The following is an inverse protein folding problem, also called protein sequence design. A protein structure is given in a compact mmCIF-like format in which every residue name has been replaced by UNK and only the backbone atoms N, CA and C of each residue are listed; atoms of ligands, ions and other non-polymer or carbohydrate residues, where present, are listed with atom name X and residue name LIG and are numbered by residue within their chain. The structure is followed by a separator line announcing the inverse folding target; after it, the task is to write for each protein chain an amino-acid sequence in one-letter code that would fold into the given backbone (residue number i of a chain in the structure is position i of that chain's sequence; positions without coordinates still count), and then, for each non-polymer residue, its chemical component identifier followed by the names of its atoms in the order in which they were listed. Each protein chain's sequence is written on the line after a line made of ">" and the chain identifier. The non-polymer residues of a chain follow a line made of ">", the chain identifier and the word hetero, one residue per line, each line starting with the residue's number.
data_IF_820155247188
#
_entry.id   IF_820155247188
#
_cell.length_a   1.000
_cell.length_b   1.000
_cell.length_c   1.000
_cell.angle_alpha   90.00
_cell.angle_beta   90.00
_cell.angle_gamma   90.00
#
_symmetry.space_group_name_H-M   'P 1'
#
loop_
_entity.id
_entity.type
_entity.pdbx_description
1 polymer ?
#
# COMPACT_ATOMS: atom_id res chain seq x y z
N UNK A 1 -18.95 5.24 16.87
CA UNK A 1 -20.15 5.49 16.95
C UNK A 1 -20.25 7.40 17.19
N UNK A 2 -19.21 8.40 17.71
CA UNK A 2 -20.33 9.49 17.97
C UNK A 2 -20.52 10.03 16.49
N UNK A 3 -19.93 9.81 15.10
CA UNK A 3 -19.66 10.31 13.54
C UNK A 3 -21.46 10.10 13.68
N UNK A 4 -21.82 8.90 13.69
CA UNK A 4 -23.26 8.56 12.57
C UNK A 4 -24.22 9.62 13.27
N UNK A 5 -24.23 10.69 14.43
CA UNK A 5 -25.21 11.13 15.30
C UNK A 5 -25.21 12.97 14.75
N UNK A 6 -24.67 13.02 13.55
CA UNK A 6 -24.54 14.23 13.35
C UNK A 6 -25.52 15.04 12.47
N UNK A 7 -25.92 14.05 11.51
CA UNK A 7 -27.05 14.74 10.01
C UNK A 7 -27.84 13.55 9.93
N UNK A 8 -28.47 12.52 10.85
CA UNK A 8 -29.41 11.46 10.07
C UNK A 8 -30.36 12.08 10.16
N UNK A 9 -31.05 13.34 10.24
CA UNK A 9 -32.56 13.65 9.27
C UNK A 9 -32.29 13.96 8.05
N UNK A 10 -30.63 14.99 7.91
CA UNK A 10 -30.38 15.59 6.33
C UNK A 10 -30.10 14.10 5.58
N UNK A 11 -29.57 12.88 5.66
CA UNK A 11 -29.12 12.06 5.18
C UNK A 11 -30.48 11.39 4.86
N UNK A 12 -31.42 10.94 6.27
CA UNK A 12 -32.82 10.61 5.43
C UNK A 12 -33.49 11.10 4.57
N UNK A 13 -33.12 12.34 4.33
CA UNK A 13 -34.33 13.87 3.64
C UNK A 13 -32.88 13.12 2.33
N UNK A 14 -32.25 13.25 2.16
CA UNK A 14 -31.39 12.86 0.91
C UNK A 14 -31.76 11.46 0.28
N UNK A 15 -32.14 10.20 0.83
CA UNK A 15 -32.56 9.03 0.49
C UNK A 15 -34.17 9.76 -0.10
N UNK A 16 -35.21 9.80 0.51
CA UNK A 16 -36.06 10.16 0.79
C UNK A 16 -36.66 10.73 -0.50
N UNK A 17 -35.76 11.66 -0.78
CA UNK A 17 -35.95 12.53 -1.79
C UNK A 17 -34.91 12.13 -3.36
N UNK A 18 -34.82 11.23 -3.49
CA UNK A 18 -34.15 10.21 -4.65
C UNK A 18 -32.51 10.25 -4.78
N UNK A 19 -31.77 11.71 -3.40
CA UNK A 19 -30.82 12.09 -4.51
C UNK A 19 -29.58 11.44 -4.50
N UNK A 20 -29.90 10.41 -3.34
CA UNK A 20 -28.60 9.49 -3.08
C UNK A 20 -27.99 8.72 -4.24
N UNK A 21 -29.64 8.50 -4.82
CA UNK A 21 -29.53 7.28 -6.19
C UNK A 21 -28.95 7.90 -7.24
N UNK A 22 -28.59 9.56 -7.78
CA UNK A 22 -28.07 10.14 -8.20
C UNK A 22 -26.81 10.38 -8.24
N UNK A 23 -26.38 10.04 -7.36
CA UNK A 23 -24.70 10.10 -6.88
C UNK A 23 -24.11 8.24 -7.01
N UNK A 24 -25.16 7.51 -7.01
CA UNK A 24 -25.23 5.96 -6.99
C UNK A 24 -25.15 5.14 -5.45
N UNK A 25 -25.51 5.59 -4.93
CA UNK A 25 -25.94 5.04 -3.90
C UNK A 25 -27.45 4.87 -3.07
N UNK A 26 -27.44 3.28 -2.52
CA UNK A 26 -28.62 2.94 -2.49
C UNK A 26 -29.18 3.32 -1.45
N UNK A 27 -28.64 3.55 -0.44
CA UNK A 27 -29.33 4.31 0.83
C UNK A 27 -28.45 4.89 1.88
N UNK A 28 -28.87 5.37 2.52
CA UNK A 28 -28.15 6.59 3.53
C UNK A 28 -27.33 5.47 4.66
N UNK A 29 -27.52 4.27 4.61
CA UNK A 29 -25.87 3.59 5.19
C UNK A 29 -25.33 3.16 4.34
N UNK A 30 -25.48 2.91 2.89
CA UNK A 30 -24.97 2.93 2.01
C UNK A 30 -23.65 3.84 1.69
N UNK A 31 -24.06 5.01 1.54
CA UNK A 31 -23.63 6.45 1.68
C UNK A 31 -22.26 6.35 3.05
N UNK A 32 -23.04 6.34 4.36
CA UNK A 32 -21.81 6.02 5.37
C UNK A 32 -20.71 5.24 5.68
N UNK A 33 -21.45 3.70 4.87
CA UNK A 33 -20.34 2.54 5.07
C UNK A 33 -20.14 2.17 3.52
N UNK A 34 -20.06 2.74 2.77
CA UNK A 34 -19.33 3.11 1.25
C UNK A 34 -18.17 2.19 0.77
N UNK A 35 -16.78 2.20 1.61
CA UNK A 35 -16.50 1.56 1.42
C UNK A 35 -16.36 -0.25 1.60
N UNK A 36 -17.89 -0.86 2.64
CA UNK A 36 -17.87 -1.78 2.75
C UNK A 36 -18.28 -2.59 1.21
N UNK A 37 -19.01 -2.01 0.62
CA UNK A 37 -19.74 -2.57 -0.88
C UNK A 37 -18.72 -2.86 -1.95
N UNK A 38 -18.92 -3.16 -2.45
CA UNK A 38 -18.41 -3.63 -3.99
C UNK A 38 -18.47 -2.48 -5.20
N UNK A 39 -19.15 -2.44 -4.99
CA UNK A 39 -20.09 -1.39 -5.90
C UNK A 39 -19.67 0.18 -5.77
N UNK A 40 -19.53 0.52 -4.40
CA UNK A 40 -18.74 1.92 -4.23
C UNK A 40 -17.35 2.13 -3.44
N UNK A 41 -16.77 1.06 -3.17
CA UNK A 41 -15.54 0.72 -2.35
C UNK A 41 -14.85 -0.28 -3.35
N UNK A 42 -13.46 -0.42 -3.03
CA UNK A 42 -12.79 -1.30 -3.35
C UNK A 42 -11.86 -2.24 -2.56
N UNK A 43 -12.14 -2.25 -0.96
CA UNK A 43 -12.10 -2.83 -0.13
C UNK A 43 -10.45 -2.86 0.12
N UNK A 44 -9.80 -3.43 1.24
CA UNK A 44 -8.59 -3.22 1.92
C UNK A 44 -7.74 -3.49 0.70
N UNK A 45 -7.14 -3.87 -0.45
CA UNK A 45 -6.30 -3.26 -1.72
C UNK A 45 -6.79 -1.96 -2.10
N UNK A 46 -7.98 -1.70 -2.37
CA UNK A 46 -8.00 0.33 -2.66
C UNK A 46 -7.80 0.66 -1.62
N UNK A 47 -8.34 0.81 -0.82
CA UNK A 47 -7.82 1.50 0.79
C UNK A 47 -6.60 1.77 1.21
N UNK A 48 -5.66 0.86 1.30
CA UNK A 48 -4.29 0.69 1.70
C UNK A 48 -3.64 -0.50 1.12
N UNK A 49 -4.09 -1.03 0.50
CA UNK A 49 -2.47 -1.96 0.01
C UNK A 49 -1.92 -0.95 -1.26
N UNK A 50 -2.74 -0.45 -1.92
CA UNK A 50 -2.94 0.69 -3.29
C UNK A 50 -1.26 1.67 -2.79
N UNK A 51 -1.13 2.21 -1.75
CA UNK A 51 -0.36 3.10 -1.10
C UNK A 51 0.86 2.09 -0.72
N UNK A 52 0.82 0.64 -0.35
CA UNK A 52 1.84 -0.06 -0.13
C UNK A 52 2.41 -0.45 -1.43
N UNK A 53 1.69 -0.88 -2.04
CA UNK A 53 2.20 -1.55 -3.51
C UNK A 53 3.20 -0.40 -4.15
N UNK A 54 2.93 0.74 -4.16
CA UNK A 54 4.01 1.89 -4.94
C UNK A 54 4.49 2.09 -4.02
N UNK A 55 4.98 2.03 -2.68
CA UNK A 55 6.25 2.33 -1.68
C UNK A 55 7.20 0.87 -2.27
N UNK A 56 6.40 -0.46 -2.59
CA UNK A 56 7.24 -1.32 -2.86
C UNK A 56 7.61 -1.18 -4.30
N UNK A 57 7.00 -0.74 -5.20
CA UNK A 57 7.61 -0.51 -6.67
C UNK A 57 8.84 0.19 -6.47
N UNK A 58 8.75 1.16 -5.23
CA UNK A 58 9.75 2.43 -4.87
C UNK A 58 11.09 2.00 -4.66
N UNK A 59 10.94 0.97 -3.72
CA UNK A 59 11.98 0.44 -3.78
C UNK A 59 12.74 -0.75 -4.34
N UNK A 60 11.69 -1.40 -5.70
CA UNK A 60 12.26 -2.06 -6.36
C UNK A 60 12.71 -1.64 -7.87
N UNK A 61 12.81 0.60 -8.02
CA UNK A 61 13.29 0.98 -9.46
C UNK A 61 12.05 1.52 -9.70
N UNK A 62 10.55 1.65 -9.42
CA UNK A 62 9.50 1.84 -10.37
C UNK A 62 9.47 0.99 -10.99
N UNK A 63 9.40 -0.39 -10.72
CA UNK A 63 9.13 -1.11 -11.77
C UNK A 63 7.21 -2.12 -11.41
N UNK A 64 6.53 -2.37 -12.36
CA UNK A 64 5.67 -3.44 -12.00
C UNK A 64 5.16 -4.56 -11.67
N UNK A 65 4.63 -5.56 -11.16
CA UNK A 65 4.58 -6.39 -10.91
C UNK A 65 4.37 -7.74 -11.88
N UNK A 66 4.68 -8.66 -12.39
CA UNK A 66 4.76 -9.99 -12.69
C UNK A 66 3.47 -10.42 -12.79
N UNK A 67 3.51 -10.74 -11.30
CA UNK A 67 2.29 -11.31 -11.03
C UNK A 67 1.28 -11.13 -9.68
N UNK A 68 0.79 -11.67 -9.35
CA UNK A 68 -0.32 -11.48 -7.96
C UNK A 68 -1.14 -12.95 -7.69
N UNK A 69 -1.00 -13.05 -6.98
CA UNK A 69 -2.16 -14.19 -5.80
C UNK A 69 -2.40 -13.95 -4.31
N UNK A 70 -3.46 -14.27 -3.66
CA UNK A 70 -3.52 -14.29 -2.63
C UNK A 70 -5.30 -14.85 -2.45
N UNK A 71 -5.25 -14.77 -1.10
CA UNK A 71 -6.56 -15.09 -0.67
C UNK A 71 -7.24 -13.95 0.05
N UNK A 72 -8.37 -13.53 0.18
CA UNK A 72 -9.31 -12.63 0.43
C UNK A 72 -10.85 -13.34 1.32
N UNK A 73 -11.39 -12.78 2.42
CA UNK A 73 -12.24 -13.52 2.62
C UNK A 73 -12.74 -12.32 3.98
N UNK A 74 -14.25 -12.45 4.04
CA UNK A 74 -14.83 -12.46 5.14
C UNK A 74 -14.60 -13.21 6.36
N UNK A 75 -13.42 -13.02 7.68
CA UNK A 75 -13.12 -13.88 8.56
C UNK A 75 -13.35 -13.61 10.31
N UNK A 76 -14.34 -12.74 9.87
CA UNK A 76 -14.98 -12.30 11.50
C UNK A 76 -16.10 -11.57 11.37
N UNK A 77 -16.19 -10.57 10.48
CA UNK A 77 -17.57 -9.97 9.88
C UNK A 77 -18.56 -10.79 9.17
N UNK A 78 -19.87 -10.53 9.96
CA UNK A 78 -21.16 -11.47 9.31
C UNK A 78 -21.20 -13.21 9.34
N UNK A 79 -20.26 -13.47 10.04
CA UNK A 79 -20.50 -14.90 10.73
C UNK A 79 -21.00 -14.90 12.22
N UNK A 80 -21.58 -16.10 11.89
CA UNK A 80 -22.75 -15.99 13.11
C UNK A 80 -21.72 -17.24 14.22
N UNK A 81 -21.18 -16.56 15.19
CA UNK A 81 -20.64 -17.61 15.96
C UNK A 81 -19.48 -17.27 16.37
N UNK A 82 -18.83 -16.03 15.10
CA UNK A 82 -17.22 -15.46 15.28
C UNK A 82 -17.56 -14.66 16.33
N UNK A 83 -16.24 -13.68 16.72
CA UNK A 83 -16.23 -12.57 17.36
C UNK A 83 -17.63 -12.32 18.03
N UNK A 84 -17.78 -11.27 18.70
CA UNK A 84 -19.18 -10.97 19.96
C UNK A 84 -20.34 -10.61 18.66
N UNK A 85 -21.59 -11.04 19.41
CA UNK A 85 -22.92 -11.32 18.76
C UNK A 85 -23.10 -9.90 17.81
N UNK A 86 -22.48 -8.72 18.08
CA UNK A 86 -22.87 -7.21 17.61
C UNK A 86 -22.57 -7.34 16.37
N UNK A 87 -21.61 -8.22 15.98
CA UNK A 87 -20.71 -8.15 14.55
C UNK A 87 -21.48 -9.29 13.56
N UNK A 88 -22.27 -10.09 14.23
CA UNK A 88 -23.02 -11.18 13.59
C UNK A 88 -24.18 -10.61 12.15
N UNK A 89 -24.56 -9.50 12.09
CA UNK A 89 -25.25 -8.93 11.21
C UNK A 89 -24.17 -8.02 10.72
N UNK A 90 -23.43 -8.29 10.02
CA UNK A 90 -22.93 -7.07 8.90
C UNK A 90 -22.82 -7.13 7.49
N UNK A 91 -23.39 -6.68 7.15
CA UNK A 91 -23.86 -6.90 5.13
C UNK A 91 -22.76 -6.53 4.34
N UNK A 92 -21.31 -6.09 4.91
CA UNK A 92 -20.73 -6.04 4.34
C UNK A 92 -20.34 -7.09 3.00
N UNK A 93 -19.57 -6.72 1.66
CA UNK A 93 -19.76 -7.62 0.36
C UNK A 93 -17.83 -7.44 0.49
N UNK A 94 -17.05 -6.57 1.08
CA UNK A 94 -15.50 -6.60 0.91
C UNK A 94 -14.97 -7.63 2.29
N UNK A 95 -13.74 -7.67 2.41
CA UNK A 95 -12.94 -9.08 2.91
C UNK A 95 -12.56 -7.88 3.91
N UNK A 96 -12.72 -8.88 4.83
CA UNK A 96 -11.56 -8.58 6.11
C UNK A 96 -10.59 -8.52 6.70
N UNK A 97 -9.80 -9.72 6.40
CA UNK A 97 -8.73 -9.78 5.89
C UNK A 97 -8.21 -10.42 4.56
N UNK A 98 -7.22 -9.97 4.24
CA UNK A 98 -6.43 -10.47 2.75
C UNK A 98 -5.27 -10.49 2.70
N UNK A 99 -4.31 -11.32 2.32
CA UNK A 99 -2.88 -12.00 2.31
C UNK A 99 -2.99 -12.88 0.79
N UNK A 100 -1.81 -11.43 0.34
CA UNK A 100 -1.61 -11.66 -0.99
C UNK A 100 0.41 -12.02 -1.40
N UNK A 101 0.31 -12.48 -2.18
CA UNK A 101 1.71 -12.60 -3.19
C UNK A 101 2.02 -11.61 -3.84
N UNK A 102 2.65 -11.26 -4.28
CA UNK A 102 2.96 -10.51 -5.56
C UNK A 102 4.47 -10.74 -6.07
N UNK A 103 4.96 -11.04 -7.29
CA UNK A 103 5.86 -11.33 -7.82
C UNK A 103 6.45 -10.00 -8.48
N UNK A 104 7.90 -8.83 -8.09
CA UNK A 104 8.25 -8.03 -8.79
C UNK A 104 9.19 -8.66 -9.56
N UNK A 105 9.55 -8.19 -10.94
CA UNK A 105 10.89 -8.04 -11.57
C UNK A 105 12.25 -7.92 -10.52
N UNK A 106 13.21 -8.68 -10.18
CA UNK A 106 14.42 -8.11 -9.89
C UNK A 106 15.17 -7.45 -11.05
N UNK A 107 16.43 -7.20 -10.39
CA UNK A 107 17.30 -6.10 -11.31
C UNK A 107 17.73 -7.16 -13.09
N UNK A 108 17.72 -7.88 -12.69
CA UNK A 108 18.01 -9.09 -14.43
C UNK A 108 16.83 -9.70 -15.06
N UNK A 109 15.76 -9.78 -14.41
CA UNK A 109 14.43 -10.05 -14.97
C UNK A 109 14.65 -9.77 -16.46
N UNK A 110 14.41 -8.46 -16.75
CA UNK A 110 14.44 -7.94 -17.92
C UNK A 110 15.74 -7.22 -18.56
N UNK A 111 15.89 -7.63 -19.46
CA UNK A 111 16.74 -7.19 -20.57
C UNK A 111 16.63 -5.40 -21.02
N UNK A 112 17.61 -4.37 -21.56
CA UNK A 112 17.54 -3.50 -22.12
C UNK A 112 16.44 -2.66 -22.91
N UNK A 113 16.14 -4.19 -23.75
CA UNK A 113 14.89 -4.02 -24.48
C UNK A 113 13.40 -4.33 -23.70
N UNK A 114 13.38 -4.44 -22.56
CA UNK A 114 12.73 -5.20 -21.62
C UNK A 114 11.69 -6.46 -21.94
N UNK A 115 12.75 -7.01 -22.47
CA UNK A 115 12.12 -8.77 -22.48
C UNK A 115 12.96 -9.39 -21.50
N UNK A 116 12.09 -10.78 -21.14
CA UNK A 116 12.45 -11.68 -20.05
C UNK A 116 13.81 -12.40 -20.18
N UNK A 117 14.45 -12.05 -19.20
CA UNK A 117 15.58 -12.47 -19.46
C UNK A 117 15.97 -13.61 -18.47
N UNK A 118 15.77 -13.14 -17.21
CA UNK A 118 16.17 -14.30 -16.21
C UNK A 118 14.70 -14.33 -15.39
N UNK A 119 14.08 -15.43 -16.03
CA UNK A 119 12.84 -15.58 -15.27
C UNK A 119 12.50 -16.08 -13.65
N UNK A 120 13.84 -15.99 -13.03
CA UNK A 120 14.27 -16.98 -11.30
C UNK A 120 14.78 -15.22 -10.66
N UNK A 121 14.58 -14.39 -11.43
CA UNK A 121 15.62 -13.03 -10.75
C UNK A 121 14.15 -11.97 -9.62
N UNK A 122 13.46 -12.97 -8.81
CA UNK A 122 11.98 -11.95 -8.45
C UNK A 122 12.21 -11.78 -7.43
N UNK A 123 11.64 -10.14 -6.97
CA UNK A 123 11.42 -9.95 -5.29
C UNK A 123 10.03 -10.63 -5.45
N UNK A 124 9.89 -11.38 -3.96
CA UNK A 124 8.31 -11.46 -3.59
C UNK A 124 7.84 -10.24 -2.21
N UNK A 125 7.18 -9.81 -2.49
CA UNK A 125 6.49 -9.00 -1.77
C UNK A 125 5.10 -9.50 -1.70
N UNK A 126 5.06 -9.99 -0.07
CA UNK A 126 3.44 -10.43 0.74
C UNK A 126 3.30 -9.49 1.36
N UNK A 127 2.31 -8.87 1.39
CA UNK A 127 0.99 -8.11 1.76
C UNK A 127 -0.25 -8.78 2.64
N UNK A 128 -0.32 -7.80 3.68
CA UNK A 128 -1.73 -8.89 4.88
C UNK A 128 -2.19 -7.35 5.63
N UNK A 129 -3.92 -7.44 5.10
CA UNK A 129 -4.41 -6.59 5.93
C UNK A 129 -5.63 -7.20 6.77
N UNK A 130 -5.71 -6.44 7.74
CA UNK A 130 -6.36 -7.43 9.15
C UNK A 130 -7.17 -6.15 9.51
N UNK A 131 -8.77 -5.70 9.76
CA UNK A 131 -9.32 -5.26 9.96
C UNK A 131 -9.59 -4.82 11.38
N UNK A 132 -9.45 -6.59 12.05
CA UNK A 132 -10.19 -7.04 13.39
C UNK A 132 -8.66 -7.06 14.30
N UNK A 133 -7.54 -6.60 14.27
CA UNK A 133 -6.51 -6.37 15.11
C UNK A 133 -5.32 -5.13 14.91
N UNK A 134 -4.89 -4.72 15.69
CA UNK A 134 -4.16 -3.37 16.10
C UNK A 134 -3.03 -3.85 16.30
N UNK A 135 -2.30 -5.01 16.31
CA UNK A 135 -1.03 -5.54 16.75
C UNK A 135 0.42 -3.91 16.30
N UNK A 136 0.15 -4.42 15.51
CA UNK A 136 1.19 -3.59 14.09
C UNK A 136 0.40 -2.75 13.46
N UNK A 137 0.99 -1.59 13.54
CA UNK A 137 0.57 -0.51 12.41
C UNK A 137 1.29 -0.47 10.73
N UNK A 138 0.80 0.05 10.11
CA UNK A 138 1.43 -0.06 8.48
C UNK A 138 2.96 0.13 8.68
N UNK A 139 3.68 -0.24 7.79
CA UNK A 139 5.25 -0.58 7.30
C UNK A 139 5.54 -1.80 6.60
N UNK A 140 6.85 -1.50 6.18
CA UNK A 140 7.55 -2.24 5.26
C UNK A 140 8.85 -2.91 5.71
N UNK A 141 8.88 -4.34 5.72
CA UNK A 141 9.99 -4.87 6.08
C UNK A 141 10.65 -5.15 4.40
N UNK A 142 11.92 -5.09 4.38
CA UNK A 142 12.75 -5.22 3.43
C UNK A 142 13.86 -5.97 3.60
N UNK A 143 14.19 -7.31 3.11
CA UNK A 143 15.10 -7.92 3.43
C UNK A 143 16.43 -7.76 2.14
N UNK A 144 17.52 -7.90 2.60
CA UNK A 144 18.36 -7.28 1.89
C UNK A 144 19.98 -8.59 2.16
N UNK A 145 20.77 -8.80 1.63
CA UNK A 145 21.58 -9.97 1.36
C UNK A 145 22.46 -9.25 2.48
N UNK A 146 22.72 -7.86 2.82
CA UNK A 146 23.73 -7.56 3.70
C UNK A 146 22.82 -6.75 4.77
N UNK A 147 21.31 -6.32 4.99
CA UNK A 147 20.79 -6.23 6.34
C UNK A 147 19.38 -6.15 6.06
N UNK A 148 18.48 -5.82 6.85
CA UNK A 148 17.20 -5.60 6.74
C UNK A 148 16.57 -4.66 7.43
N UNK A 149 15.78 -3.84 6.28
CA UNK A 149 15.39 -2.39 6.69
C UNK A 149 13.74 -3.07 7.28
N UNK A 150 13.14 -2.41 8.38
CA UNK A 150 12.31 -2.56 8.83
C UNK A 150 11.69 -1.07 9.15
N UNK A 151 10.60 -0.33 8.17
CA UNK A 151 9.93 0.89 7.83
C UNK A 151 8.52 0.71 8.98
N UNK A 152 8.29 1.94 9.90
CA UNK A 152 7.00 1.79 10.60
C UNK A 152 6.70 3.23 10.61
N UNK A 153 5.67 3.27 10.18
CA UNK A 153 3.95 4.30 9.34
C UNK A 153 5.76 5.74 8.87
N UNK A 154 6.46 5.57 7.81
CA UNK A 154 7.55 6.29 7.69
C UNK A 154 8.41 6.97 8.20
N UNK A 155 8.09 6.68 9.55
CA UNK A 155 8.74 7.57 10.53
C UNK A 155 9.85 7.16 11.39
N UNK A 156 10.10 5.99 11.86
CA UNK A 156 10.65 4.81 12.13
C UNK A 156 11.21 3.57 11.23
N UNK A 157 12.81 3.78 11.69
CA UNK A 157 13.39 2.96 10.37
C UNK A 157 14.04 2.10 11.65
N UNK A 158 14.29 0.71 11.31
CA UNK A 158 14.93 -0.29 12.00
C UNK A 158 15.83 -0.34 11.21
N UNK A 159 17.34 -0.84 11.33
CA UNK A 159 18.23 -1.28 10.77
C UNK A 159 19.06 -2.77 11.29
N UNK A 160 18.81 -3.48 10.52
CA UNK A 160 19.70 -4.46 11.34
C UNK A 160 20.89 -5.04 10.29
N UNK A 161 21.45 -5.57 10.98
CA UNK A 161 23.25 -5.62 9.62
C UNK A 161 22.96 -7.32 9.69
N UNK A 162 23.36 -8.38 8.70
CA UNK A 162 23.93 -9.32 8.21
C UNK A 162 24.95 -9.51 8.95
N UNK A 163 25.02 -10.86 8.93
CA UNK A 163 26.71 -11.11 9.19
C UNK A 163 27.75 -10.91 8.26
N UNK A 164 28.95 -11.12 8.14
CA UNK A 164 29.67 -11.03 7.50
C UNK A 164 31.14 -11.52 8.03
N UNK A 165 32.45 -11.48 7.36
CA UNK A 165 32.97 -12.05 7.23
C UNK A 165 33.93 -10.52 8.70
N UNK A 166 33.49 -9.99 8.36
CA UNK A 166 34.23 -8.64 9.63
C UNK A 166 33.57 -8.64 10.78
N UNK A 167 31.85 -9.04 10.52
CA UNK A 167 31.21 -8.87 11.90
C UNK A 167 29.89 -9.56 12.03
N UNK A 168 29.63 -10.04 12.96
CA UNK A 168 28.73 -11.19 13.71
C UNK A 168 27.31 -11.08 13.38
N UNK A 169 26.85 -9.70 12.85
CA UNK A 169 25.68 -9.36 12.74
C UNK A 169 24.59 -9.77 13.43
N UNK A 170 23.20 -9.46 13.27
CA UNK A 170 21.51 -9.88 14.34
C UNK A 170 21.40 -8.98 15.21
N UNK A 171 20.63 -9.21 16.24
CA UNK A 171 19.06 -8.28 16.53
C UNK A 171 20.14 -7.38 17.43
N UNK A 172 21.26 -7.40 17.65
CA UNK A 172 22.48 -6.75 18.68
C UNK A 172 23.04 -5.35 18.14
N UNK A 173 22.69 -5.22 16.69
CA UNK A 173 23.11 -4.27 16.24
C UNK A 173 21.76 -3.19 15.19
N UNK A 174 21.06 -2.52 15.83
CA UNK A 174 19.82 -2.20 15.87
C UNK A 174 20.54 -0.13 15.62
N UNK A 175 20.15 -0.06 14.45
CA UNK A 175 19.92 1.72 14.34
C UNK A 175 18.38 2.08 14.32
N UNK A 176 17.85 2.91 15.29
CA UNK A 176 16.91 3.49 15.09
C UNK A 176 16.73 5.39 14.55
N UNK A 177 15.86 5.44 13.49
CA UNK A 177 16.04 6.89 13.12
C UNK A 177 14.50 6.84 13.65
N UNK A 178 14.79 8.22 14.57
CA UNK A 178 13.70 8.93 15.17
C UNK A 178 13.88 10.05 14.76
N UNK A 179 12.59 10.83 14.09
CA UNK A 179 11.98 12.24 14.55
C UNK A 179 12.10 12.95 15.66
N UNK A 180 12.82 13.72 16.28
CA UNK A 180 12.47 14.36 17.60
C UNK A 180 11.58 14.99 17.60
N UNK A 181 10.86 15.27 18.58
CA UNK A 181 9.70 15.67 18.67
C UNK A 181 10.04 17.05 19.34
N UNK A 182 11.38 17.94 18.84
CA UNK A 182 11.36 19.32 19.21
C UNK A 182 12.40 19.99 18.18
N UNK A 183 12.27 19.68 16.86
CA UNK A 183 13.05 20.93 15.85
C UNK A 183 14.08 20.56 15.68
N UNK A 184 14.99 19.40 16.41
CA UNK A 184 16.21 18.53 15.97
C UNK A 184 15.82 17.92 14.83
N UNK A 185 16.74 17.64 13.74
CA UNK A 185 16.82 17.19 12.72
C UNK A 185 16.79 15.43 13.53
N UNK A 186 16.38 14.38 11.86
CA UNK A 186 16.51 12.61 13.24
C UNK A 186 17.90 12.69 13.33
N UNK A 187 17.00 11.68 14.46
CA UNK A 187 18.18 11.84 15.67
C UNK A 187 18.38 9.91 16.03
N UNK A 188 19.60 9.42 15.67
CA UNK A 188 19.44 8.14 15.80
C UNK A 188 19.70 7.57 17.68
N UNK A 189 18.51 6.76 17.73
CA UNK A 189 18.74 6.60 19.49
C UNK A 189 19.13 4.79 19.53
N UNK A 190 20.12 4.38 19.44
CA UNK A 190 20.33 2.57 19.74
C UNK A 190 20.07 2.84 21.28
N UNK A 191 19.25 2.01 21.88
CA UNK A 191 19.27 1.64 23.00
C UNK A 191 19.38 0.17 23.21
N UNK A 192 20.20 -0.52 23.38
CA UNK A 192 20.40 -2.22 24.11
C UNK A 192 22.10 -1.79 24.37
N UNK A 193 22.26 -1.54 25.59
CA UNK A 193 23.34 -1.32 26.24
C UNK A 193 24.85 -0.83 26.05
N UNK A 194 24.84 -0.54 24.69
CA UNK A 194 26.38 0.16 24.11
C UNK A 194 26.12 1.50 23.21
N UNK A 195 27.16 2.57 23.79
CA UNK A 195 27.01 3.66 23.27
C UNK A 195 27.04 3.92 21.73
N UNK A 196 26.37 4.85 20.89
CA UNK A 196 25.81 5.08 19.68
C UNK A 196 27.40 4.03 18.76
N UNK A 197 27.22 3.58 17.86
CA UNK A 197 28.52 3.00 17.05
C UNK A 197 28.82 4.19 16.44
N UNK A 198 29.61 4.27 15.42
CA UNK A 198 30.26 4.94 14.62
C UNK A 198 29.56 4.89 13.16
N UNK A 199 28.81 3.57 12.90
CA UNK A 199 28.07 3.57 11.95
C UNK A 199 26.68 4.28 11.82
N UNK A 200 26.34 4.54 13.46
CA UNK A 200 25.36 5.20 13.56
C UNK A 200 25.38 6.09 12.98
N UNK A 201 26.65 7.20 14.09
CA UNK A 201 26.68 8.98 13.72
C UNK A 201 26.66 8.71 11.38
N UNK A 202 27.77 8.26 11.27
CA UNK A 202 27.45 8.26 10.01
C UNK A 202 26.07 7.55 9.18
N UNK A 203 25.21 6.90 9.59
CA UNK A 203 23.78 7.34 8.91
C UNK A 203 23.11 8.24 9.35
N UNK A 204 22.98 9.28 10.31
CA UNK A 204 22.42 10.25 10.95
C UNK A 204 22.74 11.12 10.18
N UNK A 205 24.66 11.57 9.86
CA UNK A 205 25.19 12.44 8.87
C UNK A 205 24.34 12.23 7.14
N UNK A 206 24.39 11.04 6.36
CA UNK A 206 24.21 10.72 5.04
C UNK A 206 22.09 11.03 5.13
N UNK A 207 21.84 11.27 6.67
CA UNK A 207 20.32 11.44 5.92
C UNK A 207 20.01 12.83 5.73
N UNK A 208 20.59 13.61 5.30
CA UNK A 208 20.53 15.35 4.66
C UNK A 208 19.82 16.07 5.59
N UNK A 209 19.70 16.83 5.80
CA UNK A 209 18.93 17.95 6.51
C UNK A 209 17.44 17.84 5.82
N UNK A 210 17.02 17.62 4.82
CA UNK A 210 15.67 17.71 4.41
C UNK A 210 14.51 16.87 4.20
N UNK A 211 14.20 16.79 5.55
CA UNK A 211 12.97 15.73 5.95
C UNK A 211 11.77 15.85 4.83
N UNK A 212 11.61 15.16 4.30
CA UNK A 212 10.65 15.37 3.25
C UNK A 212 9.32 16.35 4.19
N UNK A 213 8.31 17.10 3.22
CA UNK A 213 7.24 17.51 4.15
C UNK A 213 5.81 16.97 4.33
N UNK A 214 5.93 15.90 3.76
CA UNK A 214 4.92 14.89 3.11
C UNK A 214 3.70 15.73 1.82
N UNK A 215 2.54 15.86 2.28
CA UNK A 215 1.53 16.33 1.65
C UNK A 215 1.89 17.65 1.00
N UNK A 216 2.41 18.46 1.98
CA UNK A 216 2.55 19.76 2.16
C UNK A 216 3.49 20.28 0.32
N UNK A 217 4.58 19.02 0.63
CA UNK A 217 5.99 19.64 -0.29
C UNK A 217 5.12 19.00 -2.02
N UNK A 218 3.86 17.78 -1.86
CA UNK A 218 3.58 17.52 -3.28
C UNK A 218 2.74 18.43 -3.62
N UNK A 219 1.33 18.74 -2.67
CA UNK A 219 1.34 20.01 -3.00
C UNK A 219 1.30 21.75 -3.44
N UNK A 220 2.73 21.90 -2.82
CA UNK A 220 3.85 22.96 -3.51
C UNK A 220 4.01 22.80 -5.08
N UNK A 221 4.65 21.87 -5.19
CA UNK A 221 5.10 20.73 -6.51
C UNK A 221 3.97 21.24 -7.39
N UNK A 222 3.12 20.70 -7.12
CA UNK A 222 1.49 20.88 -8.13
C UNK A 222 1.17 21.89 -8.34
N UNK A 223 1.03 23.06 -7.49
CA UNK A 223 0.90 24.42 -7.51
C UNK A 223 2.21 24.70 -8.52
N UNK A 224 3.23 24.64 -8.11
CA UNK A 224 4.44 24.85 -9.12
C UNK A 224 4.16 24.98 -10.60
N UNK A 225 3.78 23.77 -10.76
CA UNK A 225 4.00 22.85 -11.78
C UNK A 225 2.62 23.86 -12.80
N UNK A 226 1.45 23.63 -12.41
CA UNK A 226 0.65 24.66 -13.09
C UNK A 226 1.20 26.05 -12.98
N UNK A 227 1.58 27.02 -12.03
CA UNK A 227 1.58 28.16 -12.51
C UNK A 227 3.04 28.82 -13.56
N UNK A 228 4.09 27.34 -13.30
CA UNK A 228 4.94 27.19 -14.66
C UNK A 228 4.69 26.36 -16.14
N UNK A 229 3.61 26.27 -16.10
CA UNK A 229 3.11 25.82 -17.29
C UNK A 229 3.51 24.22 -17.31
N UNK A 230 4.61 23.54 -16.23
CA UNK A 230 4.97 22.24 -16.72
C UNK A 230 3.96 20.78 -17.31
N UNK A 231 4.72 20.26 -17.95
CA UNK A 231 3.59 18.99 -18.11
C UNK A 231 3.51 17.99 -17.37
N UNK A 232 2.53 17.40 -17.52
CA UNK A 232 2.01 16.49 -16.55
C UNK A 232 3.30 15.37 -15.72
N UNK A 233 3.46 14.84 -16.78
CA UNK A 233 4.95 14.33 -16.98
C UNK A 233 6.05 14.65 -15.29
N UNK A 234 6.22 16.07 -15.20
CA UNK A 234 6.76 16.56 -13.99
C UNK A 234 6.54 16.54 -12.64
N UNK A 235 5.58 15.99 -12.92
CA UNK A 235 4.86 15.76 -11.49
C UNK A 235 5.34 14.25 -10.93
N UNK A 236 5.83 14.34 -9.95
CA UNK A 236 6.20 12.96 -8.94
C UNK A 236 4.68 12.33 -8.53
N UNK A 237 3.50 12.55 -8.60
CA UNK A 237 2.89 11.35 -8.25
C UNK A 237 1.93 12.15 -9.76
N UNK A 238 1.78 11.43 -10.89
CA UNK A 238 1.30 11.83 -12.19
C UNK A 238 -0.04 10.99 -12.37
N UNK A 239 -0.93 11.26 -13.03
CA UNK A 239 -2.13 9.92 -13.18
C UNK A 239 -1.92 8.68 -13.93
N UNK A 240 0.00 8.76 -14.28
CA UNK A 240 0.27 7.27 -14.87
C UNK A 240 0.36 6.83 -14.03
N UNK A 241 1.20 7.31 -13.07
CA UNK A 241 1.65 6.64 -11.70
C UNK A 241 0.70 6.08 -10.73
N UNK A 242 -0.72 6.70 -10.77
CA UNK A 242 -1.60 6.56 -9.55
C UNK A 242 -2.45 5.47 -10.50
N UNK A 243 -2.45 5.18 -11.86
CA UNK A 243 -3.37 4.29 -12.54
C UNK A 243 -2.76 3.09 -12.14
N UNK A 244 -1.33 2.86 -12.81
CA UNK A 244 -0.55 1.75 -12.42
C UNK A 244 -0.67 1.08 -10.50
N UNK A 245 -0.88 2.12 -9.55
CA UNK A 245 -1.18 1.75 -8.22
C UNK A 245 -2.47 0.94 -8.31
N UNK A 246 -3.54 1.68 -8.97
CA UNK A 246 -5.11 1.05 -9.34
C UNK A 246 -5.10 0.11 -10.06
N UNK A 247 -4.05 0.05 -10.79
CA UNK A 247 -4.58 -1.64 -11.87
C UNK A 247 -3.59 -2.39 -10.77
N UNK A 248 -2.79 -2.39 -9.98
CA UNK A 248 -2.41 -3.40 -9.24
C UNK A 248 -3.28 -4.10 -7.87
N UNK A 249 -3.97 -2.66 -7.24
CA UNK A 249 -4.94 -3.04 -6.14
C UNK A 249 -6.50 -3.73 -6.67
N UNK A 250 -6.73 -3.06 -8.17
CA UNK A 250 -8.04 -4.08 -8.70
C UNK A 250 -7.27 -5.19 -9.48
N UNK A 251 -6.65 -5.68 -10.13
CA UNK A 251 -5.70 -6.98 -10.52
C UNK A 251 -5.80 -8.04 -9.13
N UNK A 252 -5.35 -7.47 -8.10
CA UNK A 252 -5.33 -8.20 -6.41
C UNK A 252 -6.69 -8.61 -5.83
N UNK A 253 -7.36 -7.61 -6.04
CA UNK A 253 -8.45 -8.13 -5.96
C UNK A 253 -9.41 -9.45 -6.89
N UNK A 254 -8.91 -9.33 -8.12
CA UNK A 254 -9.70 -10.12 -8.95
C UNK A 254 -8.62 -11.85 -8.58
N UNK A 255 -7.66 -11.60 -8.19
CA UNK A 255 -6.67 -12.65 -8.27
C UNK A 255 -7.60 -13.42 -6.93
N UNK A 256 -7.78 -12.39 -5.65
CA UNK A 256 -8.77 -13.33 -4.89
C UNK A 256 -9.82 -13.57 -4.62
N UNK A 257 -10.61 -13.27 -5.59
CA UNK A 257 -12.23 -13.36 -5.85
C UNK A 257 -12.05 -14.90 -6.68
N UNK A 258 -10.90 -14.88 -7.41
CA UNK A 258 -11.11 -15.82 -8.47
C UNK A 258 -10.38 -17.12 -8.28
N UNK A 259 -9.45 -17.15 -6.68
CA UNK A 259 -8.13 -17.29 -6.46
C UNK A 259 -7.47 -18.07 -7.26
N UNK A 260 -7.11 -17.17 -8.35
CA UNK A 260 -6.11 -17.50 -8.98
C UNK A 260 -4.93 -16.74 -9.30
N UNK A 261 -3.72 -17.20 -9.79
CA UNK A 261 -2.86 -16.32 -9.97
C UNK A 261 -3.08 -15.60 -11.59
N UNK A 262 -2.86 -14.43 -11.17
CA UNK A 262 -2.92 -13.73 -12.64
C UNK A 262 -1.55 -12.96 -12.99
N UNK A 263 -0.90 -12.91 -14.43
CA UNK A 263 0.02 -12.57 -15.06
C UNK A 263 -0.56 -10.93 -15.22
N UNK A 264 0.26 -9.66 -14.98
CA UNK A 264 0.21 -7.99 -15.30
C UNK A 264 0.58 -8.61 -16.69
N UNK A 265 -0.23 -7.56 -17.48
CA UNK A 265 0.07 -7.43 -18.56
C UNK A 265 0.55 -5.58 -18.98
N UNK A 266 1.58 -5.78 -20.00
CA UNK A 266 2.23 -4.02 -20.11
C UNK A 266 1.44 -3.37 -20.81
N UNK A 267 0.34 -4.00 -21.28
CA UNK A 267 -0.76 -3.06 -22.10
C UNK A 267 -1.48 -2.63 -21.42
N UNK A 268 -1.91 -3.04 -19.81
CA UNK A 268 -2.78 -2.52 -18.64
C UNK A 268 -2.34 -1.14 -18.32
N UNK A 269 -1.02 -1.00 -17.98
CA UNK A 269 -0.19 0.13 -17.50
C UNK A 269 -0.11 1.20 -18.83
N UNK A 270 -0.29 1.09 -19.96
CA UNK A 270 -0.69 2.02 -21.05
C UNK A 270 -1.99 2.72 -21.15
N UNK A 271 -1.90 4.58 -20.84
CA UNK A 271 -2.78 4.89 -20.49
C UNK A 271 -3.52 5.34 -22.48
N UNK A 272 -2.92 4.62 -22.85
CA UNK A 272 -3.50 5.40 -24.41
C UNK A 272 -4.02 3.89 -24.55
N UNK A 273 -4.15 2.50 -24.03
CA UNK A 273 -4.54 1.45 -24.28
C UNK A 273 -5.79 1.18 -23.07
N UNK A 274 -6.93 0.39 -24.58
CA UNK A 274 -8.12 0.26 -23.69
C UNK A 274 -8.24 -1.17 -22.96
N UNK A 275 -7.29 -2.24 -22.79
CA UNK A 275 -6.93 -3.21 -22.46
C UNK A 275 -6.66 -3.26 -20.90
N UNK A 276 -7.79 -3.59 -19.94
CA UNK A 276 -8.06 -3.58 -18.75
C UNK A 276 -8.09 -5.14 -17.96
N UNK A 277 -7.87 -5.16 -17.02
CA UNK A 277 -7.65 -6.85 -16.14
C UNK A 277 -9.04 -6.85 -16.01
N UNK A 278 -9.99 -7.01 -15.75
CA UNK A 278 -11.44 -6.60 -15.41
C UNK A 278 -12.12 -7.73 -16.65
N UNK A 279 -11.62 -7.72 -17.93
CA UNK A 279 -12.04 -8.45 -19.49
C UNK A 279 -10.92 -8.84 -19.35
N UNK A 280 -9.81 -9.40 -19.27
CA UNK A 280 -8.66 -10.74 -19.76
C UNK A 280 -9.29 -11.99 -19.99
N UNK A 281 -9.00 -12.39 -20.64
CA UNK A 281 -9.14 -13.73 -20.48
C UNK A 281 -8.27 -14.74 -19.62
N UNK A 282 -7.65 -14.16 -18.71
CA UNK A 282 -7.31 -14.70 -17.38
C UNK A 282 -8.32 -14.88 -16.66
N UNK A 283 -9.40 -13.77 -16.49
CA UNK A 283 -10.18 -13.68 -15.32
C UNK A 283 -11.55 -14.95 -16.02
N UNK A 284 -12.07 -15.75 -15.17
CA UNK A 284 -13.39 -16.45 -15.23
C UNK A 284 -14.58 -15.50 -15.27
N UNK A 285 -15.13 -14.91 -16.74
CA UNK A 285 -16.51 -15.08 -16.87
C UNK A 285 -17.32 -14.94 -15.47
N UNK A 286 -18.02 -14.22 -14.52
CA UNK A 286 -18.91 -14.54 -13.32
C UNK A 286 -20.63 -15.16 -13.99
#
# INVERSE_FOLDING_TARGET
>A
DKWVKGDTANLLKLESDGVLQEYGYDSAKQLVDWRLYNKTGGGLMAELGSHQMDACSIFLGKQHPVAVQGFGGKNFYGIKGVGPEDKWDDDREIDDQIFVTMEFPGKSYYDDAHKVQNEDDKCIVTYSSINTNSWEPYGEAVFGTRGTLIMKTEKEALLYKEASAASGGGLDQRLWVIESAKGGGPVLDAYETTAPTQAATDAAAGMGEKISRGYREEMEHFCYCIKAGEPNKTLRCNGTVAMADAIMALTTNLAMKHKKRIVFKDEWFDPKNDAVPETDEQIPTA
#
